data_IF_385452302321
#
_entry.id   IF_385452302321
#
_cell.length_a   1.000
_cell.length_b   1.000
_cell.length_c   1.000
_cell.angle_alpha   90.00
_cell.angle_beta   90.00
_cell.angle_gamma   90.00
#
_symmetry.space_group_name_H-M   'P 1'
#
loop_
_entity.id
_entity.type
_entity.pdbx_description
1 polymer ?
#
# COMPACT_ATOMS: atom_id res chain seq x y z
N UNK A 1 -17.49 -1.87 20.56
CA UNK A 1 -17.49 -3.03 20.62
C UNK A 1 -18.56 -2.83 22.22
N UNK A 2 -18.17 -1.75 23.25
CA UNK A 2 -19.38 -1.31 23.97
C UNK A 2 -20.52 -0.84 23.61
N UNK A 3 -20.73 0.35 22.54
CA UNK A 3 -21.78 0.59 22.05
C UNK A 3 -22.53 -0.32 21.42
N UNK A 4 -21.98 -1.55 20.60
CA UNK A 4 -22.44 -2.13 20.09
C UNK A 4 -23.59 -3.19 21.22
N UNK A 5 -22.96 -3.58 22.13
CA UNK A 5 -23.67 -4.26 23.32
C UNK A 5 -24.47 -3.31 23.89
N UNK A 6 -24.38 -2.06 24.16
CA UNK A 6 -25.25 -1.38 25.05
C UNK A 6 -26.38 -1.20 23.98
N UNK A 7 -26.14 -1.08 22.15
CA UNK A 7 -27.68 -1.26 21.74
C UNK A 7 -28.36 -2.75 21.61
N UNK A 8 -27.72 -3.73 21.81
CA UNK A 8 -28.43 -5.16 21.29
C UNK A 8 -28.80 -5.31 22.91
N UNK A 9 -28.72 -4.58 24.11
CA UNK A 9 -28.96 -4.80 25.65
C UNK A 9 -30.49 -5.19 25.39
N UNK A 10 -31.53 -3.97 24.88
CA UNK A 10 -32.89 -4.41 25.23
C UNK A 10 -33.65 -5.83 24.11
N UNK A 11 -32.57 -6.38 23.47
CA UNK A 11 -32.81 -7.79 22.64
C UNK A 11 -31.89 -9.14 23.27
N UNK A 12 -31.27 -8.48 24.35
CA UNK A 12 -30.63 -9.83 25.49
C UNK A 12 -30.83 -11.47 24.37
N UNK A 13 -32.44 -11.44 25.08
CA UNK A 13 -32.81 -12.72 24.41
C UNK A 13 -33.00 -13.37 23.59
N UNK A 14 -33.08 -12.49 22.78
CA UNK A 14 -32.48 -12.79 21.15
C UNK A 14 -31.59 -13.95 20.49
N UNK A 15 -31.21 -14.72 20.47
CA UNK A 15 -30.32 -15.74 19.97
C UNK A 15 -29.37 -15.20 18.73
N UNK A 16 -30.06 -14.27 17.94
CA UNK A 16 -29.27 -13.33 17.07
C UNK A 16 -28.55 -12.43 17.81
N UNK A 17 -28.99 -11.47 18.64
CA UNK A 17 -28.13 -10.90 19.13
C UNK A 17 -26.50 -10.95 19.90
N UNK A 18 -26.91 -12.42 20.78
CA UNK A 18 -25.43 -12.81 21.06
C UNK A 18 -24.69 -13.42 19.81
N UNK A 19 -25.08 -13.74 18.65
CA UNK A 19 -24.47 -14.18 17.18
C UNK A 19 -23.25 -13.38 16.61
N UNK A 20 -24.42 -11.94 16.77
CA UNK A 20 -23.98 -10.45 16.54
C UNK A 20 -22.75 -9.95 17.33
N UNK A 21 -22.76 -10.11 18.59
CA UNK A 21 -21.66 -9.65 19.56
C UNK A 21 -20.79 -11.01 19.39
N UNK A 22 -21.11 -12.19 19.07
CA UNK A 22 -19.72 -12.72 18.72
C UNK A 22 -19.27 -12.44 17.50
N UNK A 23 -20.00 -12.35 16.26
CA UNK A 23 -19.11 -12.02 15.05
C UNK A 23 -18.45 -10.96 15.33
N UNK A 24 -19.03 -10.16 15.40
CA UNK A 24 -17.95 -8.63 15.82
C UNK A 24 -16.93 -8.95 16.79
N UNK A 25 -16.30 -10.00 16.98
CA UNK A 25 -15.11 -10.29 17.76
C UNK A 25 -14.18 -11.20 17.22
N UNK A 26 -14.78 -11.68 16.00
CA UNK A 26 -13.92 -12.70 15.23
C UNK A 26 -13.09 -11.87 14.68
N UNK A 27 -11.86 -12.60 14.68
CA UNK A 27 -10.22 -12.36 14.47
C UNK A 27 -9.13 -13.71 14.66
N UNK A 28 -8.81 -13.66 13.21
CA UNK A 28 -7.63 -14.36 12.93
C UNK A 28 -7.65 -15.14 11.39
N UNK A 29 -7.32 -16.37 11.55
CA UNK A 29 -6.95 -17.06 9.73
C UNK A 29 -8.30 -17.33 9.67
N UNK A 30 -8.00 -17.99 8.56
CA UNK A 30 -9.29 -19.11 7.92
C UNK A 30 -10.34 -19.29 8.33
N UNK A 31 -10.35 -19.98 9.42
CA UNK A 31 -10.92 -20.98 10.58
C UNK A 31 -12.18 -19.64 11.54
N UNK A 32 -12.14 -18.78 11.15
CA UNK A 32 -12.58 -17.58 11.60
C UNK A 32 -13.96 -17.45 10.36
N UNK A 33 -13.88 -17.83 9.53
CA UNK A 33 -15.60 -18.14 8.54
C UNK A 33 -16.00 -19.27 8.84
N UNK A 34 -15.40 -20.28 9.41
CA UNK A 34 -16.04 -21.80 9.91
C UNK A 34 -17.05 -21.18 10.90
N UNK A 35 -16.24 -20.33 11.86
CA UNK A 35 -16.81 -19.67 12.90
C UNK A 35 -17.99 -18.53 12.47
N UNK A 36 -18.06 -18.06 11.64
CA UNK A 36 -19.41 -16.95 11.08
C UNK A 36 -20.38 -17.48 10.63
N UNK A 37 -19.60 -18.40 10.03
CA UNK A 37 -21.04 -19.72 9.47
C UNK A 37 -22.08 -20.28 10.24
N UNK A 38 -21.53 -21.09 11.04
CA UNK A 38 -21.78 -21.51 12.15
C UNK A 38 -22.80 -20.76 12.84
N UNK A 39 -22.33 -19.42 13.16
CA UNK A 39 -23.30 -18.41 13.74
C UNK A 39 -24.57 -17.52 13.07
N UNK A 40 -24.26 -17.64 11.93
CA UNK A 40 -24.72 -16.64 11.14
C UNK A 40 -26.05 -17.56 9.74
N UNK A 41 -25.19 -18.64 9.83
CA UNK A 41 -25.56 -19.62 8.66
C UNK A 41 -24.94 -19.08 7.21
N UNK A 42 -25.01 -20.43 6.17
CA UNK A 42 -23.92 -19.90 5.08
C UNK A 42 -24.52 -18.69 4.30
N UNK A 43 -23.89 -17.56 3.87
CA UNK A 43 -24.10 -16.50 3.15
C UNK A 43 -23.08 -16.02 2.05
N UNK A 44 -23.58 -15.38 1.29
CA UNK A 44 -22.41 -14.82 0.32
C UNK A 44 -21.48 -14.22 0.36
N UNK A 45 -21.63 -13.18 1.37
CA UNK A 45 -20.33 -12.73 2.26
C UNK A 45 -19.16 -13.88 2.62
N UNK A 46 -19.50 -14.54 3.34
CA UNK A 46 -18.81 -15.59 3.80
C UNK A 46 -18.47 -16.85 2.83
N UNK A 47 -18.92 -17.07 1.90
CA UNK A 47 -18.22 -17.55 0.45
C UNK A 47 -17.57 -16.97 -0.28
N UNK A 48 -17.91 -15.86 -0.09
CA UNK A 48 -16.72 -14.50 -0.89
C UNK A 48 -15.40 -14.70 -0.33
N UNK A 49 -15.58 -14.14 0.95
CA UNK A 49 -14.43 -14.38 1.80
C UNK A 49 -13.07 -15.64 1.93
N UNK A 50 -14.15 -16.66 1.41
CA UNK A 50 -13.29 -17.98 1.47
C UNK A 50 -12.83 -18.27 -0.20
N UNK A 51 -13.53 -17.79 -0.96
CA UNK A 51 -12.83 -17.92 -2.87
C UNK A 51 -11.85 -16.97 -2.67
N UNK A 52 -12.03 -15.41 -1.98
CA UNK A 52 -11.29 -14.44 -2.13
C UNK A 52 -9.71 -15.31 -1.77
N UNK A 53 -9.59 -15.77 -0.25
CA UNK A 53 -8.84 -16.64 0.46
C UNK A 53 -8.26 -17.44 -0.48
N UNK A 54 -8.96 -18.09 -1.27
CA UNK A 54 -8.56 -19.35 -1.73
C UNK A 54 -7.49 -18.89 -2.86
N UNK A 55 -7.61 -18.12 -3.67
CA UNK A 55 -6.88 -16.93 -4.76
C UNK A 55 -5.35 -16.49 -4.00
N UNK A 56 -5.54 -15.86 -3.32
CA UNK A 56 -4.74 -15.08 -2.27
C UNK A 56 -4.03 -16.34 -1.61
N UNK A 57 -3.77 -17.34 -1.17
CA UNK A 57 -3.60 -18.54 -1.16
C UNK A 57 -2.52 -19.11 -1.61
N UNK A 58 -3.58 -19.65 -3.15
CA UNK A 58 -2.94 -20.29 -4.12
C UNK A 58 -1.80 -19.40 -5.11
N UNK A 59 -1.57 -17.86 -4.61
CA UNK A 59 -0.79 -16.45 -5.19
C UNK A 59 0.51 -16.55 -3.99
N UNK A 60 0.39 -17.21 -3.19
CA UNK A 60 1.03 -17.45 -2.16
C UNK A 60 0.90 -16.27 -0.63
N UNK A 61 0.07 -15.83 -0.46
CA UNK A 61 0.00 -14.61 0.43
C UNK A 61 -1.00 -15.33 1.71
N UNK A 62 -1.62 -16.46 1.48
CA UNK A 62 -2.52 -17.04 2.61
C UNK A 62 -1.65 -16.74 3.86
N UNK A 63 -0.69 -16.82 4.62
CA UNK A 63 -0.32 -16.74 5.31
C UNK A 63 -0.07 -15.26 6.00
N UNK A 64 -0.57 -14.05 4.89
CA UNK A 64 -0.59 -12.89 5.68
C UNK A 64 -1.44 -12.94 5.40
N UNK A 65 -2.75 -12.89 5.71
CA UNK A 65 -4.10 -12.87 5.49
C UNK A 65 -4.67 -13.08 6.92
N UNK A 66 -5.30 -12.29 7.27
CA UNK A 66 -6.25 -12.63 8.51
C UNK A 66 -7.92 -11.87 8.17
N UNK A 67 -8.69 -12.67 9.22
CA UNK A 67 -10.46 -11.72 8.67
C UNK A 67 -10.45 -11.00 10.46
N UNK A 68 -11.11 -10.00 10.08
CA UNK A 68 -11.27 -9.48 10.97
C UNK A 68 -13.04 -9.15 10.76
N UNK A 69 -13.95 -10.01 11.29
CA UNK A 69 -15.51 -9.66 11.39
C UNK A 69 -15.54 -8.28 11.90
N UNK A 70 -15.41 -7.85 13.14
CA UNK A 70 -15.80 -6.44 13.58
C UNK A 70 -15.04 -5.39 12.73
N UNK A 71 -14.74 -5.27 12.17
CA UNK A 71 -13.95 -4.10 11.03
C UNK A 71 -15.11 -3.80 10.26
N UNK A 72 -15.21 -2.27 10.72
CA UNK A 72 -16.26 -1.25 9.97
C UNK A 72 -15.51 -0.11 9.73
N UNK A 73 -15.86 -0.09 8.68
CA UNK A 73 -15.25 1.46 7.70
C UNK A 73 -16.22 2.64 7.81
N UNK A 74 -15.79 3.75 8.45
CA UNK A 74 -16.44 4.85 8.65
C UNK A 74 -17.01 5.45 7.21
N UNK A 75 -16.74 4.53 5.98
CA UNK A 75 -17.07 5.65 4.61
C UNK A 75 -17.50 4.47 3.91
N UNK A 76 -19.63 5.39 4.12
CA UNK A 76 -20.15 4.31 3.25
C UNK A 76 -20.10 4.36 1.69
N UNK A 77 -18.86 4.33 0.95
CA UNK A 77 -18.92 4.54 -0.51
C UNK A 77 -18.66 2.54 -0.67
N UNK A 78 -17.96 1.98 0.20
CA UNK A 78 -17.58 0.51 -0.26
C UNK A 78 -18.84 -0.26 -0.51
N UNK A 79 -18.86 -1.07 -1.39
CA UNK A 79 -20.07 -2.17 -1.81
C UNK A 79 -19.31 -3.52 -1.07
N UNK A 80 -18.14 -3.72 -1.15
CA UNK A 80 -17.78 -5.01 -1.13
C UNK A 80 -16.80 -5.83 0.13
N UNK A 81 -15.59 -6.32 -0.20
CA UNK A 81 -14.19 -6.59 0.38
C UNK A 81 -13.90 -4.78 0.80
N UNK A 82 -13.67 -4.70 2.63
CA UNK A 82 -12.63 -3.85 2.91
C UNK A 82 -11.65 -4.37 3.97
N UNK A 83 -9.93 -3.76 3.49
CA UNK A 83 -8.96 -4.24 3.41
C UNK A 83 -8.25 -3.47 4.35
N UNK A 84 -7.04 -3.48 5.33
CA UNK A 84 -6.09 -2.66 5.89
C UNK A 84 -4.68 -3.80 5.78
N UNK A 85 -3.95 -2.96 5.81
CA UNK A 85 -2.62 -3.77 5.83
C UNK A 85 -1.45 -2.86 6.93
N UNK A 86 -0.93 -3.86 7.46
CA UNK A 86 0.09 -3.86 8.73
C UNK A 86 1.33 -3.72 8.46
N UNK A 87 2.25 -3.48 8.79
CA UNK A 87 3.86 -3.62 8.83
C UNK A 87 4.41 -3.76 10.30
N UNK A 88 5.02 -4.16 10.61
CA UNK A 88 6.04 -4.70 11.96
C UNK A 88 6.86 -3.35 11.99
N UNK A 89 6.53 -2.80 13.07
CA UNK A 89 7.42 -1.20 13.75
C UNK A 89 6.11 -0.12 13.37
N UNK A 90 4.86 -0.44 12.73
CA UNK A 90 3.89 0.67 12.54
C UNK A 90 3.00 0.18 13.61
N UNK A 91 2.66 1.36 14.34
CA UNK A 91 1.37 1.11 15.53
C UNK A 91 -0.25 1.22 15.14
N UNK A 92 -0.21 1.17 13.53
CA UNK A 92 -1.50 1.29 12.93
C UNK A 92 -1.56 1.17 11.54
N UNK A 93 -2.31 0.61 10.87
CA UNK A 93 -2.56 0.33 9.65
C UNK A 93 -1.87 1.22 8.38
N UNK A 94 -1.12 1.01 7.99
CA UNK A 94 -0.31 1.47 6.82
C UNK A 94 -0.99 1.44 5.69
N UNK A 95 -2.04 1.23 5.47
CA UNK A 95 -2.46 0.52 3.87
C UNK A 95 -4.08 0.43 4.74
N UNK A 96 -4.96 0.99 3.53
CA UNK A 96 -6.57 1.01 3.71
C UNK A 96 -7.28 1.09 2.20
N UNK A 97 -8.18 0.07 2.26
CA UNK A 97 -8.74 -0.04 0.81
C UNK A 97 -9.88 -0.86 0.85
N UNK A 98 -10.57 -0.98 -0.26
CA UNK A 98 -11.67 -1.97 -0.34
C UNK A 98 -12.76 -1.54 -2.17
N UNK A 99 -13.26 -2.16 -2.01
CA UNK A 99 -14.20 -2.24 -3.17
C UNK A 99 -15.15 -1.57 -2.97
N UNK A 100 -15.59 -0.48 -4.28
CA UNK A 100 -16.70 0.45 -4.04
C UNK A 100 -17.15 0.55 -5.99
N UNK A 101 -17.68 -0.10 -6.38
CA UNK A 101 -18.36 -0.13 -7.35
C UNK A 101 -19.53 1.26 -7.43
N UNK A 102 -20.61 1.29 -6.71
CA UNK A 102 -21.28 2.80 -6.38
C UNK A 102 -20.66 3.93 -6.64
N UNK A 103 -19.66 3.82 -6.48
CA UNK A 103 -18.76 5.15 -6.33
C UNK A 103 -18.36 5.81 -7.81
N UNK A 104 -17.88 4.70 -8.83
CA UNK A 104 -18.49 5.29 -10.13
C UNK A 104 -19.26 5.62 -11.16
N UNK A 105 -20.67 4.57 -10.74
CA UNK A 105 -22.00 5.15 -11.18
C UNK A 105 -22.12 6.36 -10.70
N UNK A 106 -21.96 7.35 -9.90
CA UNK A 106 -22.24 8.43 -9.63
C UNK A 106 -21.64 9.36 -10.38
N UNK A 107 -20.54 9.06 -11.27
CA UNK A 107 -20.01 9.94 -12.23
C UNK A 107 -20.61 9.27 -13.59
N UNK A 108 -22.12 8.44 -13.72
CA UNK A 108 -22.13 8.60 -15.34
C UNK A 108 -21.76 7.06 -15.74
N UNK A 109 -21.18 6.23 -15.34
CA UNK A 109 -20.39 5.16 -15.85
C UNK A 109 -20.52 4.16 -14.77
N UNK A 110 -21.11 3.02 -14.74
CA UNK A 110 -21.19 1.81 -13.73
C UNK A 110 -19.81 0.97 -14.17
N UNK A 111 -19.28 0.96 -13.10
CA UNK A 111 -18.22 0.09 -13.49
C UNK A 111 -17.78 -0.39 -11.86
N UNK A 112 -16.82 -1.71 -11.86
CA UNK A 112 -16.72 -2.18 -10.82
C UNK A 112 -14.73 -1.83 -10.18
N UNK A 113 -15.26 -1.09 -9.34
CA UNK A 113 -13.67 -0.63 -8.89
C UNK A 113 -13.42 -1.10 -7.45
N UNK A 114 -11.67 -1.29 -7.56
CA UNK A 114 -10.95 -1.45 -6.11
C UNK A 114 -9.87 -0.78 -6.27
N UNK A 115 -9.45 -0.24 -5.12
CA UNK A 115 -8.22 0.78 -4.88
C UNK A 115 -7.52 0.93 -2.91
N UNK A 116 -6.70 1.40 -3.20
CA UNK A 116 -6.52 1.62 -1.81
C UNK A 116 -6.18 2.53 -1.78
N UNK A 117 -5.28 3.50 -0.29
CA UNK A 117 -4.27 4.20 -0.22
C UNK A 117 -3.26 3.83 0.85
N UNK A 118 -1.99 4.48 0.79
CA UNK A 118 -1.10 3.94 1.32
C UNK A 118 -0.69 5.21 2.14
N UNK A 119 -0.23 5.18 3.38
CA UNK A 119 0.37 5.86 4.20
C UNK A 119 1.87 6.02 4.10
N UNK A 120 2.46 6.93 3.44
CA UNK A 120 3.71 6.55 3.34
C UNK A 120 5.10 7.22 4.23
N UNK A 121 4.33 7.93 5.18
CA UNK A 121 4.67 8.27 5.87
C UNK A 121 4.78 7.78 7.23
N UNK A 122 3.86 6.70 7.79
CA UNK A 122 3.81 5.44 8.38
C UNK A 122 5.09 4.79 8.19
N UNK A 123 4.45 4.02 6.66
CA UNK A 123 5.63 3.21 6.15
C UNK A 123 7.28 3.81 6.18
N UNK A 124 7.24 5.08 6.32
CA UNK A 124 8.98 5.49 6.15
C UNK A 124 9.60 5.17 7.75
N UNK A 125 8.49 6.04 8.60
CA UNK A 125 8.78 5.44 10.27
C UNK A 125 9.02 3.94 10.65
N UNK A 126 8.94 3.39 9.70
CA UNK A 126 9.32 1.60 10.04
C UNK A 126 10.50 1.31 9.36
N UNK A 127 11.03 1.80 8.10
CA UNK A 127 12.26 2.01 7.38
C UNK A 127 13.35 1.97 8.42
N UNK A 128 14.83 1.44 8.41
CA UNK A 128 15.66 1.50 9.28
C UNK A 128 16.23 2.92 8.95
N UNK A 129 16.41 3.91 9.64
CA UNK A 129 17.41 4.71 9.53
C UNK A 129 18.62 4.77 8.36
N UNK A 130 18.24 5.01 6.85
CA UNK A 130 19.17 5.23 6.04
C UNK A 130 20.55 6.13 6.86
N UNK A 131 21.52 5.24 6.67
CA UNK A 131 22.67 5.62 6.60
C UNK A 131 23.22 6.70 5.56
N UNK A 132 23.73 8.25 6.06
CA UNK A 132 23.40 8.82 4.55
C UNK A 132 24.48 8.55 3.86
N UNK A 133 24.32 8.06 3.20
CA UNK A 133 24.90 7.85 1.46
C UNK A 133 25.62 8.87 0.80
N UNK A 134 26.56 9.04 1.05
CA UNK A 134 27.53 10.65 0.83
C UNK A 134 27.21 10.20 -0.98
N UNK A 135 25.87 11.16 -2.16
CA UNK A 135 25.63 11.62 -2.90
C UNK A 135 27.48 10.96 -3.99
N UNK A 136 27.37 10.60 -5.11
CA UNK A 136 28.78 10.14 -5.09
C UNK A 136 28.61 11.06 -7.30
N UNK A 137 27.34 10.66 -7.20
CA UNK A 137 27.47 10.83 -9.10
C UNK A 137 25.88 11.65 -9.45
N UNK A 138 26.04 13.05 -9.99
CA UNK A 138 24.83 13.61 -10.69
C UNK A 138 24.63 13.05 -11.95
N UNK A 139 23.78 12.01 -12.59
CA UNK A 139 23.26 11.83 -14.00
C UNK A 139 22.60 13.27 -14.60
N UNK A 140 23.52 13.52 -15.66
CA UNK A 140 22.47 14.72 -16.77
C UNK A 140 22.77 13.94 -17.78
N UNK A 141 21.56 14.86 -18.62
CA UNK A 141 20.74 13.48 -19.39
C UNK A 141 20.37 14.90 -21.00
N UNK A 142 20.46 14.28 -21.91
CA UNK A 142 19.88 15.72 -22.55
C UNK A 142 18.69 14.70 -23.49
N UNK A 143 17.56 15.40 -24.07
CA UNK A 143 16.42 15.03 -24.54
C UNK A 143 16.47 13.67 -25.52
N UNK A 144 15.79 13.07 -25.01
CA UNK A 144 15.84 11.49 -25.70
C UNK A 144 16.82 10.57 -24.90
N UNK A 145 17.57 10.75 -23.89
CA UNK A 145 18.06 10.18 -23.09
C UNK A 145 17.86 9.58 -21.78
N UNK A 146 16.62 9.80 -21.37
CA UNK A 146 16.17 9.95 -20.25
C UNK A 146 15.99 8.26 -19.53
N UNK A 147 15.81 7.73 -20.29
CA UNK A 147 15.80 6.04 -20.29
C UNK A 147 17.34 5.55 -19.66
N UNK A 148 18.20 6.30 -20.24
CA UNK A 148 19.06 5.53 -20.35
C UNK A 148 20.11 6.06 -18.80
N UNK A 149 19.48 7.14 -18.37
CA UNK A 149 19.74 7.99 -17.45
C UNK A 149 19.28 7.80 -16.18
N UNK A 150 18.00 6.66 -16.32
CA UNK A 150 17.44 6.27 -15.42
C UNK A 150 18.10 4.58 -14.99
N UNK A 151 18.28 4.15 -16.41
CA UNK A 151 18.72 2.74 -15.88
C UNK A 151 20.14 3.00 -15.24
N UNK A 152 21.00 4.13 -15.65
CA UNK A 152 22.09 4.53 -14.62
C UNK A 152 22.08 5.16 -13.07
N UNK A 153 20.84 5.06 -12.83
CA UNK A 153 21.07 5.63 -11.31
C UNK A 153 19.82 4.30 -10.53
N UNK A 154 19.29 3.59 -11.57
CA UNK A 154 18.77 2.13 -11.17
C UNK A 154 19.69 1.04 -10.81
N UNK A 155 20.85 1.44 -11.36
CA UNK A 155 21.84 0.05 -11.43
C UNK A 155 23.16 0.52 -10.30
N UNK A 156 22.93 1.77 -9.57
CA UNK A 156 23.55 2.27 -8.41
C UNK A 156 22.99 1.63 -7.52
N UNK A 157 23.89 2.23 -6.01
CA UNK A 157 23.15 1.56 -4.49
C UNK A 157 22.29 2.81 -4.28
N UNK A 158 21.43 2.90 -3.72
CA UNK A 158 20.47 3.91 -3.78
C UNK A 158 20.83 4.78 -2.65
N UNK A 159 21.18 6.23 -3.45
CA UNK A 159 21.11 7.40 -2.39
C UNK A 159 22.87 8.09 -2.84
N UNK A 160 23.44 7.09 -3.60
CA UNK A 160 25.09 7.03 -4.54
C UNK A 160 25.09 7.89 -5.57
N UNK A 161 23.52 7.65 -6.32
CA UNK A 161 23.21 8.53 -7.39
C UNK A 161 22.37 9.54 -7.64
N UNK A 162 21.97 10.47 -8.09
CA UNK A 162 20.67 11.38 -8.60
C UNK A 162 20.41 11.71 -9.87
N UNK A 163 19.57 11.63 -10.40
CA UNK A 163 19.21 12.28 -11.83
C UNK A 163 19.20 13.77 -11.69
N UNK A 164 19.75 14.60 -12.54
CA UNK A 164 19.58 15.69 -12.84
C UNK A 164 18.46 16.76 -12.83
N UNK A 165 17.94 17.37 -12.26
CA UNK A 165 16.94 18.55 -12.71
C UNK A 165 17.22 19.55 -13.62
N UNK A 166 18.52 19.76 -13.65
CA UNK A 166 18.86 20.81 -14.58
C UNK A 166 18.89 20.65 -15.95
N UNK A 167 18.81 21.76 -17.17
CA UNK A 167 18.70 21.43 -18.14
C UNK A 167 20.26 21.60 -19.12
N UNK A 168 21.07 22.36 -18.43
CA UNK A 168 22.39 22.43 -18.93
C UNK A 168 23.29 21.04 -18.32
N UNK A 169 24.42 20.96 -18.64
CA UNK A 169 25.68 20.20 -18.11
C UNK A 169 26.09 21.21 -17.25
N UNK A 170 26.49 22.42 -17.35
CA UNK A 170 27.32 23.47 -16.43
C UNK A 170 25.95 23.47 -15.31
N UNK A 171 24.75 23.65 -15.29
CA UNK A 171 23.58 23.74 -14.15
C UNK A 171 23.87 22.65 -13.25
N UNK A 172 24.06 21.12 -14.09
CA UNK A 172 24.80 20.08 -13.21
C UNK A 172 25.58 19.84 -12.60
N UNK A 173 27.04 20.00 -13.26
CA UNK A 173 28.04 20.08 -12.36
C UNK A 173 28.06 21.44 -11.31
N UNK A 174 27.35 22.23 -11.11
CA UNK A 174 26.97 23.40 -10.34
C UNK A 174 26.42 23.08 -9.01
N UNK A 175 25.46 22.20 -9.17
CA UNK A 175 24.48 21.38 -8.62
C UNK A 175 25.52 20.25 -7.48
N UNK A 176 25.88 19.10 -8.89
CA UNK A 176 27.01 18.41 -8.83
C UNK A 176 27.93 18.66 -6.95
N UNK A 177 28.82 19.66 -7.40
CA UNK A 177 29.62 20.57 -6.22
C UNK A 177 28.64 21.36 -5.40
N UNK A 178 27.46 21.24 -4.86
CA UNK A 178 26.97 21.89 -4.46
C UNK A 178 26.56 20.93 -3.10
N UNK A 179 26.13 19.92 -4.26
CA UNK A 179 25.77 18.81 -2.80
C UNK A 179 26.82 17.27 -2.44
N UNK A 180 28.33 17.92 -3.00
CA UNK A 180 29.12 17.23 -2.71
C UNK A 180 29.43 16.39 -3.39
N UNK A 181 28.45 15.84 -4.29
CA UNK A 181 29.09 14.33 -5.17
C UNK A 181 30.54 14.82 -6.50
N UNK A 182 30.82 13.59 -6.94
CA UNK A 182 32.62 14.08 -7.20
C UNK A 182 32.19 13.85 -8.69
N UNK A 183 31.66 13.10 -9.19
CA UNK A 183 31.47 12.77 -10.53
C UNK A 183 29.51 13.74 -11.08
N UNK A 184 30.12 14.04 -12.37
CA UNK A 184 28.47 13.94 -13.24
C UNK A 184 28.86 13.06 -14.39
N UNK A 185 27.42 11.86 -14.26
CA UNK A 185 27.11 11.40 -15.26
C UNK A 185 26.82 11.99 -16.65
N UNK A 186 27.39 11.99 -17.75
CA UNK A 186 26.43 12.45 -18.75
C UNK A 186 25.80 11.33 -19.99
N UNK A 187 24.62 11.50 -20.70
CA UNK A 187 23.96 10.60 -21.39
C UNK A 187 23.20 12.14 -22.70
N UNK A 188 24.32 11.89 -23.94
CA UNK A 188 24.30 13.20 -25.02
C UNK A 188 23.99 12.51 -25.96
N UNK A 189 24.19 13.16 -27.33
CA UNK A 189 24.41 12.89 -28.66
C UNK A 189 26.51 12.37 -28.77
N UNK A 190 27.03 12.80 -28.12
CA UNK A 190 28.34 12.34 -27.98
C UNK A 190 28.44 11.20 -27.18
N UNK A 191 27.37 10.66 -26.53
CA UNK A 191 27.70 9.52 -26.02
C UNK A 191 27.67 9.61 -24.40
N UNK A 192 27.49 8.67 -23.80
CA UNK A 192 28.09 8.72 -22.89
C UNK A 192 29.50 8.65 -21.83
N UNK A 193 29.77 9.85 -20.86
CA UNK A 193 30.83 10.13 -20.24
C UNK A 193 31.08 10.25 -18.60
N UNK A 194 31.98 10.61 -18.12
CA UNK A 194 31.84 11.07 -17.08
C UNK A 194 32.92 12.52 -17.15
N UNK A 195 32.13 13.63 -16.27
CA UNK A 195 32.81 14.69 -15.91
C UNK A 195 33.07 14.79 -13.96
N UNK A 196 34.37 14.87 -14.39
CA UNK A 196 34.81 15.40 -12.30
C UNK A 196 34.47 16.92 -11.95
N UNK A 197 33.92 16.98 -10.70
CA UNK A 197 33.57 18.14 -10.13
C UNK A 197 34.15 18.51 -8.82
#
# INVERSE_FOLDING_TARGET
FAALRDMLAPFRENPASAALLRLSRLFGGPEVLDEAEALAGETEAVEYLRALYGELSAAGYGALVRFDLGMVHQIDYYTGVVFRGYVEGAGDAVLSGGRYDSLVGVFGREAQATGFAVDVDAMARTLPEAAPSALDTVVHYAPGYLAKALEAVDSRPAGTCELSPCRTLESSCSLAREKGAKTVLVFDVTGERVVKV
#
